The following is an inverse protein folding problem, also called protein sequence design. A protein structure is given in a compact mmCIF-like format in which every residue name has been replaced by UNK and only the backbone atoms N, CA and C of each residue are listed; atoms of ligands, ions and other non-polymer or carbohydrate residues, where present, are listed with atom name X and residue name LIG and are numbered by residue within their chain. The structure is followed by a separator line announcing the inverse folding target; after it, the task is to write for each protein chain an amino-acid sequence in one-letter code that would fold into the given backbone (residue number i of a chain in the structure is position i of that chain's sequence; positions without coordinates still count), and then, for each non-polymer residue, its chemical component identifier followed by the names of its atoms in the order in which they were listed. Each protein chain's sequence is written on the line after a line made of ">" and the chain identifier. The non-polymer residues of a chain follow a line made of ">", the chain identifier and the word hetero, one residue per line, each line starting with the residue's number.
data_IF_460247544066
#
_entry.id   IF_460247544066
#
_cell.length_a   1.000
_cell.length_b   1.000
_cell.length_c   1.000
_cell.angle_alpha   90.00
_cell.angle_beta   90.00
_cell.angle_gamma   90.00
#
_symmetry.space_group_name_H-M   'P 1'
#
loop_
_entity.id
_entity.type
_entity.pdbx_description
1 polymer ?
#
# COMPACT_ATOMS: atom_id res chain seq x y z
N UNK A 1 -16.21 -7.91 1.11
CA UNK A 1 -15.49 -7.02 0.71
C UNK A 1 -13.96 -6.98 0.39
N UNK A 2 -13.37 -6.95 -0.56
CA UNK A 2 -12.06 -7.29 -0.29
C UNK A 2 -11.41 -5.91 -1.41
N UNK A 3 -10.45 -5.38 -0.77
CA UNK A 3 -9.98 -4.23 -1.55
C UNK A 3 -8.47 -4.37 -2.21
N UNK A 4 -8.61 -4.67 -3.12
CA UNK A 4 -7.00 -5.07 -4.55
C UNK A 4 -6.05 -3.68 -4.23
N UNK A 5 -5.52 -3.30 -3.29
CA UNK A 5 -4.53 -2.57 -2.91
C UNK A 5 -2.98 -2.44 -3.97
N UNK A 6 -2.68 -1.76 -4.59
CA UNK A 6 -1.55 -1.43 -5.74
C UNK A 6 -1.05 -0.35 -4.89
N UNK A 7 0.25 -1.14 -4.09
CA UNK A 7 1.52 -0.07 -3.58
C UNK A 7 2.31 0.22 -4.37
N UNK A 8 2.44 1.40 -4.67
CA UNK A 8 3.86 1.80 -5.36
C UNK A 8 4.70 2.39 -4.40
N UNK A 9 5.91 2.29 -4.55
CA UNK A 9 6.82 2.23 -3.63
C UNK A 9 7.18 4.44 -4.36
N UNK A 10 7.50 4.85 -3.64
CA UNK A 10 8.30 6.11 -4.12
C UNK A 10 9.38 6.13 -3.99
N UNK A 11 10.09 6.31 -5.17
CA UNK A 11 11.96 6.65 -5.24
C UNK A 11 12.05 4.94 -5.84
N UNK A 12 11.03 3.87 -6.65
CA UNK A 12 11.63 2.96 -7.44
C UNK A 12 12.54 2.33 -6.62
N UNK A 13 12.91 2.12 -5.56
CA UNK A 13 13.58 0.98 -5.22
C UNK A 13 13.17 -0.21 -4.79
N UNK A 14 11.92 -0.14 -5.28
CA UNK A 14 10.93 -1.45 -5.26
C UNK A 14 10.16 -1.47 -6.05
N UNK A 15 9.31 -2.84 -7.00
CA UNK A 15 8.68 -2.66 -7.83
C UNK A 15 7.23 -2.60 -7.44
N UNK A 16 6.88 -2.12 -6.55
CA UNK A 16 5.70 -2.32 -5.41
C UNK A 16 4.80 -3.56 -4.90
N UNK A 17 3.95 -3.68 -4.64
CA UNK A 17 3.06 -4.74 -4.34
C UNK A 17 1.69 -4.72 -4.21
N UNK A 18 1.08 -5.83 -5.49
CA UNK A 18 -0.25 -5.64 -4.58
C UNK A 18 -1.18 -6.43 -3.54
N UNK A 19 -1.65 -5.49 -2.96
CA UNK A 19 -2.29 -6.78 -1.68
C UNK A 19 -3.46 -6.49 -1.41
N UNK A 20 -4.16 -7.32 -0.94
CA UNK A 20 -5.31 -7.45 -1.28
C UNK A 20 -5.90 -7.43 0.45
N UNK A 21 -6.72 -5.90 0.96
CA UNK A 21 -7.06 -5.92 1.88
C UNK A 21 -8.37 -6.19 2.32
N UNK A 22 -8.82 -6.48 3.34
CA UNK A 22 -10.05 -6.49 4.21
C UNK A 22 -10.46 -5.36 4.34
N UNK A 23 -9.35 -4.39 4.57
CA UNK A 23 -10.16 -3.06 5.46
C UNK A 23 -9.64 -1.80 4.26
N UNK A 24 -10.00 -0.76 3.79
CA UNK A 24 -9.90 0.68 3.37
C UNK A 24 -8.20 0.96 3.47
N UNK A 25 -6.94 0.97 2.81
CA UNK A 25 -5.78 1.73 3.13
C UNK A 25 -6.12 3.09 3.50
N UNK A 26 -5.44 3.80 4.49
CA UNK A 26 -5.74 5.00 4.45
C UNK A 26 -3.85 5.70 5.08
N UNK A 27 -4.14 6.85 4.29
CA UNK A 27 -2.90 7.53 4.74
C UNK A 27 -2.78 7.46 5.99
N UNK A 28 -1.40 7.66 6.21
CA UNK A 28 -0.06 7.60 7.45
C UNK A 28 -0.37 5.88 8.08
N UNK A 29 -1.30 4.95 7.59
CA UNK A 29 -1.03 3.73 7.67
C UNK A 29 0.21 2.73 6.93
N UNK A 30 0.72 1.96 7.82
CA UNK A 30 1.94 0.76 7.57
C UNK A 30 1.76 0.03 7.44
N UNK A 31 2.35 -0.94 6.00
CA UNK A 31 2.37 -1.90 5.00
C UNK A 31 3.39 -2.40 5.26
N UNK A 32 3.44 -3.92 5.66
CA UNK A 32 5.11 -4.23 5.46
C UNK A 32 5.00 -4.87 4.14
N UNK A 33 5.67 -5.13 3.22
CA UNK A 33 6.40 -5.09 1.72
C UNK A 33 7.75 -6.37 2.21
N UNK A 34 7.05 -7.59 1.91
CA UNK A 34 8.46 -8.46 2.43
C UNK A 34 8.71 -8.29 3.31
N UNK A 35 10.50 -7.57 3.83
CA UNK A 35 11.08 -7.73 4.79
C UNK A 35 11.02 -6.37 4.99
N UNK A 36 10.72 -5.05 4.51
CA UNK A 36 10.45 -3.46 4.84
C UNK A 36 9.59 -2.83 5.14
N UNK A 37 9.37 -2.07 6.07
CA UNK A 37 7.64 -1.03 6.51
C UNK A 37 7.95 -0.22 5.78
N UNK A 38 6.80 0.66 4.98
CA UNK A 38 6.49 1.15 4.58
C UNK A 38 4.99 2.19 4.96
N UNK A 39 5.04 3.47 4.93
CA UNK A 39 4.04 4.63 5.52
C UNK A 39 3.20 4.75 4.12
N UNK A 40 1.62 4.40 4.04
CA UNK A 40 0.87 4.66 3.14
C UNK A 40 1.11 6.68 3.29
N UNK A 41 1.03 7.03 2.24
CA UNK A 41 1.31 8.63 2.12
C UNK A 41 0.45 9.08 1.09
N UNK A 42 -0.15 8.36 0.29
CA UNK A 42 -0.90 8.61 -0.77
C UNK A 42 -2.14 7.26 -0.79
N UNK A 43 -3.76 7.80 -1.39
CA UNK A 43 -4.42 6.21 -1.45
C UNK A 43 -5.62 7.22 -2.42
N UNK A 44 -5.34 6.48 -3.50
CA UNK A 44 -6.11 6.71 -4.81
C UNK A 44 -7.22 5.66 -5.16
N UNK A 45 -8.33 6.12 -5.45
CA UNK A 45 -9.65 5.30 -5.92
C UNK A 45 -9.59 5.08 -7.60
N UNK A 46 -8.92 3.96 -7.96
CA UNK A 46 -8.73 3.73 -9.51
C UNK A 46 -9.95 4.00 -10.07
N UNK A 47 -10.72 3.08 -9.59
CA UNK A 47 -12.27 2.34 -10.05
C UNK A 47 -13.14 2.38 -8.87
N UNK A 48 -14.46 2.60 -9.15
CA UNK A 48 -15.62 2.11 -7.79
C UNK A 48 -15.50 0.94 -7.94
N UNK A 49 -15.96 0.51 -6.85
CA UNK A 49 -16.31 -0.92 -6.10
C UNK A 49 -17.62 -1.48 -7.29
N UNK A 50 -16.81 -2.61 -7.99
CA UNK A 50 -17.66 -3.42 -8.53
C UNK A 50 -18.10 -5.05 -8.46
N UNK A 51 -18.65 -4.91 -7.23
CA UNK A 51 -19.28 -6.08 -6.67
C UNK A 51 -18.77 -6.25 -5.23
N UNK A 52 -18.09 -7.19 -5.07
CA UNK A 52 -17.48 -7.33 -3.87
C UNK A 52 -15.83 -7.31 -3.48
N UNK A 53 -15.02 -6.70 -4.91
CA UNK A 53 -13.95 -6.02 -5.21
C UNK A 53 -14.00 -4.52 -5.21
N UNK A 54 -12.50 -3.69 -4.84
CA UNK A 54 -12.45 -2.41 -5.31
C UNK A 54 -10.87 -2.50 -5.73
N UNK A 55 -10.66 -1.49 -6.64
CA UNK A 55 -9.33 -0.90 -6.56
C UNK A 55 -8.37 -0.09 -6.70
N UNK A 56 -7.50 -0.09 -5.47
CA UNK A 56 -7.52 0.90 -4.96
C UNK A 56 -5.79 1.27 -5.03
N UNK A 57 -5.23 2.30 -5.31
CA UNK A 57 -3.98 2.48 -5.24
C UNK A 57 -3.26 3.25 -4.42
N UNK A 58 -2.30 3.28 -3.58
CA UNK A 58 -1.91 3.80 -2.52
C UNK A 58 -0.26 3.62 -2.89
N UNK A 59 -0.10 5.04 -3.21
CA UNK A 59 1.53 5.37 -2.58
C UNK A 59 2.25 5.16 -1.38
N UNK A 60 3.38 4.52 -0.92
CA UNK A 60 3.88 3.94 -0.29
C UNK A 60 5.25 4.39 -0.02
N UNK A 61 5.91 5.10 1.37
CA UNK A 61 7.30 5.66 1.28
C UNK A 61 8.09 4.69 2.52
N UNK A 62 9.02 4.04 1.61
CA UNK A 62 9.83 3.31 2.96
C UNK A 62 9.84 4.46 4.74
N UNK A 63 9.81 3.65 5.50
CA UNK A 63 9.86 4.55 6.49
C UNK A 63 10.81 4.32 7.54
N UNK A 64 11.57 2.67 6.96
CA UNK A 64 12.78 2.19 8.09
C UNK A 64 13.35 1.59 7.54
N UNK A 65 14.86 1.04 6.83
CA UNK A 65 15.81 0.09 7.51
C UNK A 65 15.81 0.29 9.04
N UNK A 66 15.57 -1.19 9.17
CA UNK A 66 15.95 -1.55 10.82
C UNK A 66 17.70 -0.58 11.18
N UNK A 67 17.75 0.52 11.89
CA UNK A 67 18.65 0.38 12.67
C UNK A 67 18.95 -0.27 13.29
N UNK A 68 19.71 -1.00 13.32
CA UNK A 68 20.39 -2.11 13.87
C UNK A 68 21.31 -1.22 14.83
N UNK A 69 21.00 -1.59 16.34
CA UNK A 69 21.78 -0.87 16.92
C UNK A 69 23.04 -1.24 17.18
#
# INVERSE_FOLDING_TARGET
>A
MVYKVSYVVLGGAHPGAIINQFEQPKVGGHVKIGKNTFEIVEVNELMPARGDFAFLHATVKQIGKSKKK
#
